data_IF_594829113501
#
_entry.id   IF_594829113501
#
_cell.length_a   1.000
_cell.length_b   1.000
_cell.length_c   1.000
_cell.angle_alpha   90.00
_cell.angle_beta   90.00
_cell.angle_gamma   90.00
#
_symmetry.space_group_name_H-M   'P 1'
#
loop_
_entity.id
_entity.type
_entity.pdbx_description
1 polymer ?
#
# COMPACT_ATOMS: atom_id res chain seq x y z
N UNK A 1 2.93 23.90 1.16
CA UNK A 1 3.26 22.72 0.00
C UNK A 1 1.63 22.66 -0.96
N UNK A 2 1.44 22.66 -2.13
CA UNK A 2 0.24 22.72 -2.98
C UNK A 2 0.19 21.30 -2.97
N UNK A 3 -0.73 20.41 -3.46
CA UNK A 3 -0.37 19.04 -3.95
C UNK A 3 -2.58 19.00 -4.17
N UNK A 4 -2.79 18.18 -5.40
CA UNK A 4 -4.00 17.65 -5.37
C UNK A 4 -3.93 16.14 -5.34
N UNK A 5 -5.06 15.63 -4.68
CA UNK A 5 -5.05 14.11 -4.64
C UNK A 5 -6.52 14.00 -4.95
N UNK A 6 -6.51 12.60 -5.87
CA UNK A 6 -7.73 12.53 -6.24
C UNK A 6 -8.48 11.33 -5.94
N UNK A 7 -9.78 11.34 -5.72
CA UNK A 7 -10.40 10.32 -4.33
C UNK A 7 -11.11 9.12 -5.28
N UNK A 8 -11.33 8.45 -5.19
CA UNK A 8 -12.23 7.82 -5.86
C UNK A 8 -13.00 6.49 -5.45
N UNK A 9 -14.78 6.13 -5.18
CA UNK A 9 -15.28 5.15 -4.96
C UNK A 9 -15.80 4.64 -5.92
N UNK A 10 -16.86 3.38 -5.72
CA UNK A 10 -18.06 2.78 -6.49
C UNK A 10 -18.93 2.74 -5.51
N UNK A 11 -18.90 2.23 -4.35
CA UNK A 11 -19.70 1.95 -3.52
C UNK A 11 -19.91 2.61 -2.07
N UNK A 12 -21.17 2.82 -1.68
CA UNK A 12 -21.27 3.60 -0.03
C UNK A 12 -20.47 3.16 0.62
N UNK A 13 -19.81 1.63 0.75
CA UNK A 13 -19.24 1.81 1.81
C UNK A 13 -17.89 2.39 1.28
N UNK A 14 -17.29 2.49 0.35
CA UNK A 14 -16.14 2.94 -0.37
C UNK A 14 -15.81 4.55 -0.29
N UNK A 15 -17.58 5.18 0.08
CA UNK A 15 -17.64 6.54 0.19
C UNK A 15 -17.26 6.92 1.43
N UNK A 16 -17.62 5.88 2.55
CA UNK A 16 -17.33 6.02 4.05
C UNK A 16 -15.84 6.28 3.93
N UNK A 17 -15.50 5.36 3.33
CA UNK A 17 -13.52 5.56 3.44
C UNK A 17 -12.95 6.53 2.61
N UNK A 18 -13.58 6.75 1.63
CA UNK A 18 -13.05 8.33 0.82
C UNK A 18 -13.44 9.72 1.78
N UNK A 19 -14.70 9.78 2.77
CA UNK A 19 -15.27 10.85 3.58
C UNK A 19 -13.33 10.46 5.30
N UNK A 20 -13.21 9.64 5.30
CA UNK A 20 -12.78 9.05 6.56
C UNK A 20 -11.24 9.81 5.56
N UNK A 21 -10.49 9.15 4.77
CA UNK A 21 -9.68 9.33 3.66
C UNK A 21 -9.27 10.89 3.69
N UNK A 22 -10.48 11.49 3.54
CA UNK A 22 -10.30 13.12 3.40
C UNK A 22 -10.47 13.95 4.69
N UNK A 23 -11.09 13.07 5.27
CA UNK A 23 -11.22 14.38 6.61
C UNK A 23 -9.46 14.11 7.30
N UNK A 24 -9.10 13.21 7.34
CA UNK A 24 -7.44 12.87 7.88
C UNK A 24 -6.65 13.55 6.83
N UNK A 25 -6.45 13.16 5.52
CA UNK A 25 -5.49 14.68 4.74
C UNK A 25 -5.71 16.09 5.02
N UNK A 26 -7.01 16.48 5.29
CA UNK A 26 -7.41 17.93 5.47
C UNK A 26 -6.83 18.38 7.13
N UNK A 27 -7.17 17.05 8.14
CA UNK A 27 -6.80 17.45 9.29
C UNK A 27 -5.42 17.45 9.06
N UNK A 28 -4.33 16.58 8.50
CA UNK A 28 -3.16 16.36 8.73
C UNK A 28 -2.65 18.06 7.50
N UNK A 29 -3.13 18.23 6.28
CA UNK A 29 -2.84 19.58 5.49
C UNK A 29 -2.96 20.63 6.69
N UNK A 30 -4.25 20.94 7.41
CA UNK A 30 -4.19 21.99 8.13
C UNK A 30 -3.06 22.11 9.62
N UNK A 31 -2.64 21.02 10.31
CA UNK A 31 -1.64 20.48 11.20
C UNK A 31 -0.42 21.30 10.76
N UNK A 32 -0.03 21.00 9.09
CA UNK A 32 1.38 21.90 9.11
C UNK A 32 1.14 22.62 7.77
N UNK A 33 0.15 23.21 7.59
CA UNK A 33 -0.32 24.54 6.67
C UNK A 33 0.11 24.09 5.27
N UNK A 34 -0.18 23.26 4.90
CA UNK A 34 -0.36 22.76 3.42
C UNK A 34 -1.87 22.79 2.61
N UNK A 35 -1.56 23.20 1.80
CA UNK A 35 -2.92 23.60 0.55
C UNK A 35 -3.14 21.83 0.22
N UNK A 36 -4.11 21.29 0.23
CA UNK A 36 -4.36 19.91 -0.49
C UNK A 36 -5.71 20.04 -0.98
N UNK A 37 -5.71 20.02 -2.26
CA UNK A 37 -7.08 19.53 -3.18
C UNK A 37 -7.16 18.10 -3.13
N UNK A 38 -8.60 17.76 -2.96
CA UNK A 38 -9.44 16.52 -2.65
C UNK A 38 -10.44 16.33 -3.12
N UNK A 39 -10.15 16.67 -4.82
CA UNK A 39 -11.63 16.16 -5.27
C UNK A 39 -12.39 14.68 -5.26
N UNK A 40 -13.39 14.46 -5.15
CA UNK A 40 -13.85 13.31 -5.13
C UNK A 40 -14.91 12.96 -6.44
N UNK A 41 -14.65 11.58 -6.62
CA UNK A 41 -15.57 10.94 -7.89
C UNK A 41 -15.85 9.94 -7.26
N UNK A 42 -17.30 9.49 -7.38
CA UNK A 42 -17.98 8.16 -7.81
C UNK A 42 -17.85 7.62 -9.36
N UNK A 43 -16.97 5.81 -9.25
CA UNK A 43 -16.99 5.78 -10.66
C UNK A 43 -18.42 4.64 -10.68
N UNK A 44 -18.70 4.62 -11.85
CA UNK A 44 -19.97 3.09 -12.07
C UNK A 44 -19.39 2.61 -12.10
N UNK A 45 -19.86 1.38 -11.58
CA UNK A 45 -19.66 -0.38 -11.48
C UNK A 45 -19.82 -1.04 -12.88
N UNK A 46 -19.21 -1.68 -13.38
CA UNK A 46 -18.72 -1.69 -14.53
C UNK A 46 -18.81 -1.00 -15.95
N UNK A 47 -18.46 0.20 -15.73
CA UNK A 47 -18.06 1.18 -16.54
C UNK A 47 -15.99 1.21 -16.47
N UNK A 48 -15.92 0.93 -17.75
CA UNK A 48 -14.90 0.98 -18.22
C UNK A 48 -13.93 2.79 -17.73
N UNK A 49 -12.92 2.53 -17.83
CA UNK A 49 -11.91 3.92 -18.39
C UNK A 49 -12.51 4.98 -18.96
N UNK A 50 -13.33 5.96 -18.90
CA UNK A 50 -13.95 6.83 -19.47
C UNK A 50 -12.82 8.36 -19.77
N UNK A 51 -13.11 8.69 -20.96
CA UNK A 51 -11.65 9.85 -20.82
C UNK A 51 -11.86 10.83 -19.92
N UNK A 52 -13.20 11.38 -19.56
CA UNK A 52 -13.19 12.18 -18.32
C UNK A 52 -12.80 11.82 -17.02
N UNK A 53 -12.29 10.28 -16.70
CA UNK A 53 -12.04 9.71 -15.29
C UNK A 53 -10.73 9.99 -15.97
N UNK A 54 -9.77 9.80 -16.90
CA UNK A 54 -8.58 10.17 -17.27
C UNK A 54 -8.21 11.60 -17.00
N UNK A 55 -8.86 12.43 -17.45
CA UNK A 55 -9.18 14.03 -17.27
C UNK A 55 -9.19 14.41 -15.73
N UNK A 56 -10.28 13.49 -14.92
CA UNK A 56 -10.00 14.06 -13.49
C UNK A 56 -8.78 13.73 -12.76
N UNK A 57 -8.26 12.65 -13.46
CA UNK A 57 -7.24 12.20 -12.69
C UNK A 57 -5.20 12.69 -13.04
N UNK A 58 -5.90 13.11 -14.43
CA UNK A 58 -4.53 13.49 -14.92
C UNK A 58 -3.15 14.20 -14.65
N UNK A 59 -3.89 15.21 -13.71
CA UNK A 59 -2.95 16.47 -13.36
C UNK A 59 -3.10 16.08 -11.97
N UNK A 60 -3.11 15.35 -11.33
CA UNK A 60 -3.12 14.69 -10.21
C UNK A 60 -1.60 14.38 -9.50
N UNK A 61 -1.05 15.05 -8.49
CA UNK A 61 0.14 14.11 -7.65
C UNK A 61 -0.31 12.87 -7.50
N UNK A 62 -1.30 12.74 -7.05
CA UNK A 62 -1.93 10.90 -6.56
C UNK A 62 -3.42 10.55 -6.56
N UNK A 63 -3.75 9.51 -7.15
CA UNK A 63 -4.88 9.25 -6.93
C UNK A 63 -5.08 7.85 -5.65
N UNK A 64 -5.92 8.53 -5.26
CA UNK A 64 -6.66 7.27 -3.95
C UNK A 64 -7.42 6.65 -4.69
N UNK A 65 -7.97 5.43 -4.52
CA UNK A 65 -8.88 4.46 -4.89
C UNK A 65 -9.60 4.06 -3.37
N UNK A 66 -10.94 3.98 -2.50
CA UNK A 66 -10.86 4.12 -1.90
C UNK A 66 -11.95 2.88 -0.96
N UNK A 67 -11.54 2.20 -2.05
CA UNK A 67 -11.97 0.83 -1.97
C UNK A 67 -11.47 -0.16 -2.89
N UNK A 68 -11.48 -1.77 -1.98
CA UNK A 68 -10.72 -2.72 -2.77
C UNK A 68 -11.33 -3.55 -4.09
N UNK A 69 -10.51 -3.25 -4.78
CA UNK A 69 -11.46 -4.37 -5.75
C UNK A 69 -12.54 -3.43 -6.98
N UNK A 70 -12.04 -1.96 -7.01
CA UNK A 70 -13.02 -1.04 -7.68
C UNK A 70 -12.85 -1.97 -9.34
N UNK A 71 -13.70 -1.90 -10.21
CA UNK A 71 -13.90 -2.43 -11.45
C UNK A 71 -12.74 -1.72 -12.57
N UNK A 72 -12.51 -0.29 -12.54
CA UNK A 72 -12.29 0.46 -13.11
C UNK A 72 -10.16 0.59 -13.11
N UNK A 73 -10.21 -0.17 -11.55
CA UNK A 73 -8.90 0.05 -10.83
C UNK A 73 -7.72 -0.65 -11.92
N UNK A 74 -7.59 -1.96 -12.51
CA UNK A 74 -6.62 -2.43 -13.34
C UNK A 74 -6.52 -1.49 -14.68
N UNK A 75 -7.90 -1.41 -15.49
CA UNK A 75 -7.59 -0.43 -16.64
C UNK A 75 -7.12 1.08 -16.01
N UNK A 76 -7.39 1.70 -15.21
CA UNK A 76 -6.98 3.12 -14.73
C UNK A 76 -5.54 2.93 -14.40
N UNK A 77 -4.86 1.99 -13.38
CA UNK A 77 -3.78 1.57 -13.57
C UNK A 77 -2.92 1.72 -14.91
N UNK A 78 -3.05 0.50 -16.04
CA UNK A 78 -2.61 0.85 -17.01
C UNK A 78 -2.70 1.76 -17.88
N UNK A 79 -3.86 2.90 -18.20
CA UNK A 79 -4.02 4.22 -18.75
C UNK A 79 -3.33 5.24 -18.33
N UNK A 80 -3.19 4.97 -16.47
CA UNK A 80 -2.04 6.46 -16.06
C UNK A 80 -0.56 5.29 -16.39
N UNK A 81 -0.48 4.70 -17.00
CA UNK A 81 1.23 4.12 -17.59
C UNK A 81 1.62 3.58 -16.17
N UNK A 82 1.33 2.95 -15.00
CA UNK A 82 1.67 2.28 -13.62
C UNK A 82 2.18 1.34 -14.01
N UNK A 83 3.72 0.81 -14.39
CA UNK A 83 4.64 -0.10 -14.76
C UNK A 83 4.93 -1.14 -13.51
N UNK A 84 4.38 -1.07 -12.16
CA UNK A 84 5.03 -2.05 -10.95
C UNK A 84 3.69 -1.38 -9.87
N UNK A 85 3.32 -3.03 -9.50
CA UNK A 85 2.91 -2.74 -7.82
C UNK A 85 3.60 -3.44 -7.27
N UNK A 86 3.15 -2.64 -5.95
CA UNK A 86 4.01 -2.34 -4.64
C UNK A 86 2.72 -3.09 -3.49
N UNK A 87 2.75 -4.22 -2.87
CA UNK A 87 1.69 -4.88 -2.00
C UNK A 87 2.63 -4.97 -0.69
N UNK A 88 1.91 -3.98 0.02
CA UNK A 88 2.70 -3.92 1.65
C UNK A 88 2.08 -4.43 2.63
N UNK A 89 2.79 -5.49 3.53
CA UNK A 89 2.14 -6.56 4.34
C UNK A 89 2.46 -6.15 5.63
N UNK A 90 3.18 -5.29 5.61
CA UNK A 90 3.62 -5.36 7.36
C UNK A 90 3.00 -4.07 8.18
N UNK A 91 2.10 -4.96 8.63
CA UNK A 91 1.10 -4.45 9.58
C UNK A 91 1.58 -5.07 11.47
N UNK A 92 2.64 -6.11 11.08
CA UNK A 92 2.87 -6.83 12.49
C UNK A 92 3.02 -6.34 13.49
N UNK A 93 4.22 -5.23 13.82
CA UNK A 93 3.78 -3.95 15.06
C UNK A 93 2.74 -2.94 15.51
N UNK A 94 1.66 -2.94 14.66
CA UNK A 94 0.68 -2.49 14.97
C UNK A 94 -0.71 -3.10 15.38
N UNK A 95 -1.00 -4.40 15.85
CA UNK A 95 -2.00 -5.51 16.06
C UNK A 95 -1.33 -6.72 16.80
N UNK A 96 -2.00 -7.32 17.24
CA UNK A 96 -1.98 -8.48 17.49
C UNK A 96 -1.72 -9.61 16.19
N UNK A 97 -0.45 -10.77 16.60
CA UNK A 97 -0.37 -11.64 15.80
C UNK A 97 -1.92 -12.16 15.01
N UNK A 98 -2.07 -12.07 13.75
CA UNK A 98 -3.37 -13.05 13.21
C UNK A 98 -3.29 -13.73 12.16
N UNK A 99 -1.94 -14.21 12.13
CA UNK A 99 -1.33 -15.08 10.92
C UNK A 99 -2.57 -16.28 11.35
N UNK A 100 -2.80 -16.73 10.00
CA UNK A 100 -3.91 -18.05 10.07
C UNK A 100 -2.89 -19.33 10.50
N UNK A 101 -1.70 -19.35 10.26
CA UNK A 101 -0.60 -20.27 10.57
C UNK A 101 -0.64 -20.73 11.99
N UNK A 102 -1.47 -19.33 13.47
CA UNK A 102 -0.87 -19.83 14.60
C UNK A 102 0.88 -19.47 15.12
N UNK A 103 1.28 -18.98 13.79
CA UNK A 103 2.61 -18.74 14.36
C UNK A 103 2.94 -17.48 14.59
N UNK A 104 4.40 -17.66 15.71
CA UNK A 104 4.58 -16.05 16.47
C UNK A 104 4.78 -15.04 15.70
N UNK A 105 5.53 -15.37 14.35
CA UNK A 105 5.82 -14.38 13.72
C UNK A 105 4.51 -14.29 12.58
N UNK A 106 4.11 -13.33 11.95
CA UNK A 106 3.38 -13.50 10.79
C UNK A 106 3.75 -12.82 9.77
N UNK A 107 3.66 -13.21 8.37
CA UNK A 107 3.75 -12.77 7.27
C UNK A 107 4.14 -11.49 7.24
N UNK A 108 4.94 -11.04 7.62
CA UNK A 108 5.44 -9.56 7.03
C UNK A 108 6.74 -8.63 6.01
N UNK A 109 5.69 -8.63 4.82
CA UNK A 109 6.73 -8.49 3.71
C UNK A 109 6.56 -7.29 2.85
N UNK A 110 6.97 -6.55 1.89
CA UNK A 110 6.40 -6.25 0.63
C UNK A 110 6.58 -7.46 -0.57
N UNK A 111 5.81 -6.91 -1.52
CA UNK A 111 5.99 -7.60 -2.92
C UNK A 111 6.04 -6.84 -3.75
N UNK A 112 6.94 -6.67 -4.63
CA UNK A 112 7.22 -5.40 -5.81
C UNK A 112 6.78 -6.82 -6.76
N UNK A 113 5.91 -6.15 -7.65
CA UNK A 113 5.74 -6.95 -9.38
C UNK A 113 5.51 -6.14 -10.07
N UNK A 114 6.39 -6.10 -11.10
CA UNK A 114 5.96 -6.13 -12.49
C UNK A 114 4.86 -6.42 -13.26
N UNK A 115 3.93 -4.85 -13.66
CA UNK A 115 2.59 -5.22 -14.06
C UNK A 115 2.61 -5.65 -15.46
N UNK A 116 3.80 -5.66 -16.32
CA UNK A 116 3.82 -5.80 -17.51
C UNK A 116 5.37 -7.09 -17.85
N UNK A 117 5.11 -7.76 -18.87
CA UNK A 117 6.20 -8.03 -19.52
C UNK A 117 7.28 -7.56 -20.10
N UNK A 118 7.16 -6.46 -20.15
CA UNK A 118 8.33 -5.39 -21.11
C UNK A 118 9.36 -4.97 -20.02
N UNK A 119 10.95 -5.08 -20.78
CA UNK A 119 11.99 -4.76 -20.05
C UNK A 119 11.87 -3.71 -19.57
N UNK A 120 11.49 -2.92 -19.70
CA UNK A 120 11.23 -1.23 -18.73
C UNK A 120 10.11 -1.77 -17.12
N UNK A 121 9.63 -2.51 -17.25
CA UNK A 121 8.80 -2.79 -16.29
C UNK A 121 9.44 -3.46 -15.27
N UNK A 122 10.26 -4.75 -15.65
CA UNK A 122 10.73 -5.40 -15.64
C UNK A 122 12.11 -4.50 -14.36
N UNK A 123 12.66 -3.56 -15.01
CA UNK A 123 14.00 -2.88 -14.63
C UNK A 123 13.28 -1.66 -13.22
N UNK A 124 12.00 -1.28 -13.84
CA UNK A 124 11.25 -0.75 -12.15
C UNK A 124 10.96 -1.72 -11.39
N UNK A 125 10.66 -2.78 -11.39
CA UNK A 125 10.05 -3.28 -10.39
C UNK A 125 11.39 -3.85 -9.66
N UNK A 126 12.62 -4.08 -10.28
CA UNK A 126 13.73 -4.75 -9.82
C UNK A 126 14.27 -3.16 -9.20
N UNK A 127 14.71 -2.32 -9.35
CA UNK A 127 15.14 -0.85 -8.99
C UNK A 127 13.98 -0.74 -7.56
N UNK A 128 12.76 -0.75 -7.84
CA UNK A 128 11.97 -0.01 -6.55
C UNK A 128 11.79 -0.72 -5.63
N UNK A 129 12.28 -1.95 -5.80
CA UNK A 129 12.34 -3.85 -5.22
C UNK A 129 13.87 -3.26 -4.18
N UNK A 130 15.34 -3.15 -4.88
CA UNK A 130 15.85 -2.79 -4.04
C UNK A 130 16.27 -1.23 -3.21
N UNK A 131 15.32 -0.62 -3.80
CA UNK A 131 14.96 0.98 -2.76
C UNK A 131 14.80 0.57 -1.91
N UNK A 132 13.44 -0.55 -1.57
CA UNK A 132 11.94 -0.77 -0.41
C UNK A 132 13.84 -1.12 0.15
N UNK A 133 14.23 -2.60 -0.31
CA UNK A 133 14.92 -3.21 0.68
C UNK A 133 16.12 -2.61 1.38
N UNK A 134 16.99 -1.54 0.45
CA UNK A 134 17.75 -0.51 1.28
C UNK A 134 17.58 0.51 2.11
N UNK A 135 16.01 1.21 1.55
CA UNK A 135 15.98 2.30 3.22
C UNK A 135 15.31 1.45 4.32
N UNK A 136 15.06 0.08 4.23
CA UNK A 136 14.12 -0.40 4.98
C UNK A 136 14.75 -1.38 6.17
N UNK A 137 16.23 -1.67 5.40
CA UNK A 137 16.76 -2.97 5.67
C UNK A 137 16.54 -4.25 6.12
N UNK A 138 15.99 -4.62 5.21
CA UNK A 138 15.21 -6.25 4.44
C UNK A 138 15.89 -6.98 3.48
N UNK A 139 15.66 -8.32 3.75
CA UNK A 139 16.29 -8.92 2.78
C UNK A 139 15.49 -9.07 1.57
N UNK A 140 15.93 -8.98 0.44
CA UNK A 140 15.16 -9.42 -0.34
C UNK A 140 15.66 -10.61 -1.57
N UNK A 141 14.39 -11.27 -1.83
CA UNK A 141 14.24 -12.52 -2.52
C UNK A 141 13.52 -12.09 -4.41
N UNK A 142 13.94 -12.60 -4.86
CA UNK A 142 13.80 -12.87 -6.55
C UNK A 142 13.49 -13.71 -6.61
N UNK A 143 12.21 -13.45 -7.51
CA UNK A 143 11.10 -14.87 -8.18
C UNK A 143 11.49 -14.81 -9.93
N UNK A 144 12.32 -15.78 -10.21
CA UNK A 144 12.44 -15.12 -12.01
C UNK A 144 11.47 -15.74 -12.57
N UNK A 145 11.19 -15.26 -13.72
CA UNK A 145 10.35 -15.70 -14.93
C UNK A 145 11.02 -17.28 -15.34
N UNK A 146 10.41 -18.13 -16.34
CA UNK A 146 10.96 -18.91 -17.31
C UNK A 146 10.87 -18.00 -18.83
N UNK A 147 12.19 -19.17 -19.51
CA UNK A 147 12.07 -18.81 -20.76
C UNK A 147 12.20 -17.49 -20.91
N UNK A 148 11.49 -17.30 -22.38
CA UNK A 148 11.84 -15.72 -22.73
C UNK A 148 12.52 -14.36 -22.59
N UNK A 149 11.62 -14.66 -20.88
CA UNK A 149 12.17 -13.03 -20.15
C UNK A 149 12.68 -13.65 -19.14
N UNK A 150 13.57 -14.48 -19.14
CA UNK A 150 15.00 -14.67 -18.35
C UNK A 150 15.94 -14.25 -18.09
N UNK A 151 16.39 -14.06 -19.09
CA UNK A 151 17.55 -12.80 -19.45
C UNK A 151 17.24 -11.74 -19.17
N UNK A 152 16.03 -11.26 -19.75
CA UNK A 152 15.52 -9.69 -19.74
C UNK A 152 15.99 -8.95 -17.98
N UNK A 153 14.87 -10.22 -16.97
CA UNK A 153 14.77 -10.73 -15.70
C UNK A 153 16.40 -10.41 -15.08
N UNK A 154 17.28 -11.29 -15.61
CA UNK A 154 18.50 -11.45 -14.67
C UNK A 154 19.33 -9.99 -15.15
N UNK A 155 19.15 -9.14 -16.46
CA UNK A 155 19.82 -8.22 -16.70
C UNK A 155 19.33 -6.94 -15.26
N UNK A 156 17.96 -6.72 -15.50
CA UNK A 156 17.02 -6.29 -14.61
C UNK A 156 17.81 -6.39 -12.95
N UNK A 157 17.69 -7.41 -12.77
CA UNK A 157 18.03 -7.62 -11.15
C UNK A 157 19.69 -7.35 -11.13
N UNK A 158 20.47 -8.03 -11.97
CA UNK A 158 21.97 -7.52 -12.21
C UNK A 158 22.24 -5.95 -11.71
N UNK A 159 21.55 -5.06 -12.35
CA UNK A 159 21.59 -4.16 -12.46
C UNK A 159 21.58 -3.17 -11.33
N UNK A 160 20.12 -3.45 -10.84
CA UNK A 160 19.69 -3.00 -9.76
C UNK A 160 20.72 -3.49 -8.56
N UNK A 161 20.93 -4.45 -8.31
CA UNK A 161 21.84 -5.14 -7.58
C UNK A 161 23.24 -4.76 -7.18
N UNK A 162 23.79 -4.20 -8.44
CA UNK A 162 25.02 -3.35 -8.69
C UNK A 162 25.34 -2.01 -8.08
N UNK A 163 24.26 -1.50 -8.54
CA UNK A 163 23.70 -0.02 -7.45
C UNK A 163 23.59 0.04 -5.83
N UNK A 164 22.94 -1.58 -5.00
CA UNK A 164 22.44 -1.14 -4.07
C UNK A 164 23.31 -2.18 -3.19
N UNK A 165 24.32 -2.48 -3.32
CA UNK A 165 25.13 -2.98 -2.52
C UNK A 165 24.68 -2.58 -0.71
N UNK A 166 24.91 -3.42 0.43
CA UNK A 166 25.23 -5.01 0.33
C UNK A 166 24.09 -5.97 0.12
N UNK A 167 22.88 -5.02 -0.47
CA UNK A 167 22.07 -6.42 -0.81
C UNK A 167 22.24 -6.80 -1.87
N UNK A 168 21.99 -7.88 -2.21
CA UNK A 168 21.95 -9.23 -2.89
C UNK A 168 20.65 -10.12 -2.94
N UNK A 169 19.90 -9.58 -4.16
CA UNK A 169 18.77 -10.65 -4.05
C UNK A 169 19.11 -12.31 -4.32
N UNK A 170 18.45 -12.78 -3.23
CA UNK A 170 18.41 -14.20 -3.46
C UNK A 170 17.19 -14.76 -4.36
N UNK A 171 17.81 -15.94 -5.16
CA UNK A 171 16.89 -16.59 -6.32
C UNK A 171 16.08 -17.53 -5.33
N UNK A 172 14.36 -17.58 -5.75
CA UNK A 172 13.50 -18.09 -4.89
C UNK A 172 13.05 -18.95 -6.11
N UNK A 173 12.67 -20.24 -6.45
CA UNK A 173 11.85 -20.60 -7.72
C UNK A 173 10.26 -20.35 -6.94
N UNK A 174 9.48 -20.00 -8.03
CA UNK A 174 8.18 -19.85 -7.69
C UNK A 174 7.32 -21.20 -6.65
N UNK A 175 7.46 -22.49 -7.61
CA UNK A 175 7.25 -23.38 -6.57
C UNK A 175 7.39 -23.95 -5.15
N UNK A 176 8.22 -22.72 -4.84
CA UNK A 176 9.38 -22.87 -3.43
C UNK A 176 8.71 -21.88 -2.37
N UNK A 177 8.55 -20.49 -3.27
CA UNK A 177 7.93 -19.49 -2.84
C UNK A 177 7.04 -19.73 -2.11
N UNK A 178 5.77 -20.21 -2.52
CA UNK A 178 4.66 -20.32 -1.46
C UNK A 178 4.64 -20.92 -0.35
N UNK A 179 5.17 -22.45 -0.17
CA UNK A 179 5.49 -23.40 1.15
C UNK A 179 6.26 -22.46 1.86
N UNK A 180 7.41 -21.88 1.20
CA UNK A 180 8.39 -20.72 2.38
C UNK A 180 7.86 -20.22 2.88
N UNK A 181 6.83 -19.06 2.27
CA UNK A 181 6.13 -18.20 2.86
C UNK A 181 4.93 -18.63 3.76
N UNK A 182 4.65 -20.20 3.85
CA UNK A 182 3.71 -20.76 4.65
C UNK A 182 4.63 -21.11 6.21
N UNK A 183 5.83 -21.64 5.66
CA UNK A 183 7.08 -22.32 7.42
C UNK A 183 7.88 -21.64 7.67
N UNK A 184 8.15 -20.69 6.76
CA UNK A 184 9.47 -19.61 7.07
C UNK A 184 8.80 -18.07 7.06
N UNK A 185 8.35 -17.45 7.84
CA UNK A 185 7.24 -16.28 7.39
C UNK A 185 7.97 -15.15 7.69
N UNK A 186 9.22 -15.06 8.68
CA UNK A 186 10.06 -14.33 9.17
C UNK A 186 11.32 -13.91 7.91
N UNK A 187 11.25 -14.63 7.22
CA UNK A 187 12.37 -15.12 6.38
C UNK A 187 12.50 -13.53 5.14
N UNK A 188 10.88 -13.21 5.20
CA UNK A 188 11.28 -12.39 4.23
C UNK A 188 10.59 -10.71 4.50
N UNK A 189 11.78 -10.23 3.45
CA UNK A 189 11.87 -8.89 3.46
C UNK A 189 10.68 -7.87 2.44
N UNK A 190 11.20 -8.82 1.32
CA UNK A 190 11.30 -7.80 0.01
C UNK A 190 10.94 -9.01 -1.00
N UNK A 191 9.72 -9.68 -1.62
CA UNK A 191 10.23 -10.10 -2.72
C UNK A 191 9.73 -9.22 -4.29
N UNK A 192 10.43 -9.09 -5.23
CA UNK A 192 10.36 -8.95 -6.70
C UNK A 192 9.82 -10.56 -7.47
N UNK A 193 9.40 -9.82 -8.22
CA UNK A 193 8.46 -10.90 -9.10
C UNK A 193 7.80 -10.18 -10.38
N UNK A 194 8.06 -11.33 -12.09
CA UNK A 194 7.22 -10.79 -12.98
C UNK A 194 5.60 -11.19 -12.26
N UNK A 195 5.10 -10.24 -13.46
CA UNK A 195 3.23 -10.46 -13.45
C UNK A 195 3.12 -11.37 -12.87
N UNK A 196 2.52 -12.80 -13.70
CA UNK A 196 2.34 -14.18 -12.96
C UNK A 196 2.58 -14.52 -11.78
N UNK A 197 3.95 -14.34 -11.55
CA UNK A 197 4.26 -14.82 -9.78
C UNK A 197 3.88 -13.71 -8.64
N UNK A 198 3.48 -12.90 -9.09
CA UNK A 198 3.03 -11.60 -8.48
C UNK A 198 1.56 -11.86 -7.81
N UNK A 199 0.80 -12.18 -8.87
CA UNK A 199 -0.42 -12.41 -8.85
C UNK A 199 -0.61 -13.78 -7.74
N UNK A 200 0.13 -14.58 -7.78
CA UNK A 200 -0.31 -16.00 -7.30
C UNK A 200 0.61 -15.33 -6.06
N UNK A 201 1.91 -14.82 -5.36
CA UNK A 201 2.71 -14.02 -4.10
C UNK A 201 1.84 -13.73 -3.62
N UNK A 202 1.15 -12.26 -3.96
CA UNK A 202 1.02 -11.42 -3.29
C UNK A 202 -0.96 -11.63 -2.58
N UNK A 203 -1.57 -12.86 -3.39
CA UNK A 203 -2.89 -13.28 -2.77
C UNK A 203 -2.51 -14.09 -2.00
N UNK A 204 -1.38 -15.73 -2.13
CA UNK A 204 -1.04 -16.31 -0.60
C UNK A 204 -0.91 -15.32 0.06
N UNK A 205 -0.18 -14.16 0.16
CA UNK A 205 0.56 -13.63 1.18
C UNK A 205 -0.38 -12.70 1.92
N UNK A 206 -1.34 -12.21 1.27
CA UNK A 206 -2.99 -11.57 1.94
C UNK A 206 -3.54 -12.34 2.96
N UNK A 207 -3.81 -13.49 2.19
CA UNK A 207 -4.11 -14.26 3.27
C UNK A 207 -3.29 -15.13 4.20
N UNK A 208 -2.60 -15.47 4.01
CA UNK A 208 -1.88 -15.94 4.87
C UNK A 208 -1.16 -14.11 6.08
N UNK A 209 -1.20 -13.51 5.90
CA UNK A 209 -1.42 -12.03 6.62
C UNK A 209 -2.24 -11.77 8.19
N UNK A 210 -3.24 -12.57 7.73
CA UNK A 210 -4.44 -12.65 8.74
C UNK A 210 -5.17 -11.59 8.82
N UNK A 211 -4.57 -10.42 7.99
CA UNK A 211 -5.40 -9.00 8.73
C UNK A 211 -5.44 -8.31 6.64
N UNK A 212 -5.61 -8.33 6.22
CA UNK A 212 -5.49 -7.93 4.63
C UNK A 212 -6.24 -6.45 4.89
N UNK A 213 -6.99 -6.26 5.28
CA UNK A 213 -7.84 -4.72 5.50
C UNK A 213 -6.47 -3.76 6.26
N UNK A 214 -5.71 -4.51 7.23
CA UNK A 214 -4.55 -3.61 7.13
C UNK A 214 -3.53 -3.39 5.94
N UNK A 215 -3.56 -3.70 5.02
CA UNK A 215 -2.59 -3.82 3.71
C UNK A 215 -2.97 -2.66 2.79
N UNK A 216 -2.10 -2.71 1.90
CA UNK A 216 -2.56 -1.72 1.04
C UNK A 216 -2.00 -1.91 -0.70
N UNK A 217 -1.93 -1.65 -1.83
CA UNK A 217 -1.60 -1.68 -2.48
C UNK A 217 -0.99 -0.44 -3.38
N UNK A 218 0.06 -0.06 -3.99
CA UNK A 218 0.36 1.06 -4.49
C UNK A 218 0.77 0.78 -5.90
N UNK A 219 0.54 1.34 -6.79
CA UNK A 219 0.52 1.32 -8.45
C UNK A 219 2.01 2.70 -8.87
N UNK A 220 2.74 2.40 -9.07
CA UNK A 220 3.78 3.22 -9.57
C UNK A 220 4.69 3.02 -11.41
N UNK A 221 5.15 4.00 -11.42
CA UNK A 221 6.24 4.22 -12.75
C UNK A 221 5.39 4.84 -13.72
N UNK A 222 4.31 5.86 -13.77
CA UNK A 222 3.45 6.33 -14.50
C UNK A 222 3.52 7.74 -14.09
N UNK A 223 2.62 8.74 -14.85
CA UNK A 223 2.80 10.01 -14.42
C UNK A 223 2.22 10.21 -13.19
N UNK A 224 1.00 9.57 -12.46
CA UNK A 224 0.90 9.47 -11.24
C UNK A 224 0.89 7.98 -10.24
N UNK A 225 1.08 8.29 -9.24
CA UNK A 225 1.12 7.19 -8.39
C UNK A 225 -0.55 6.85 -8.21
N UNK A 226 -1.01 5.77 -8.00
CA UNK A 226 -2.41 5.32 -7.44
C UNK A 226 -1.99 4.28 -6.50
N UNK A 227 -2.89 4.15 -5.10
CA UNK A 227 -3.64 3.59 -4.15
C UNK A 227 -4.56 2.89 -3.70
N UNK A 228 -4.47 1.83 -3.38
CA UNK A 228 -5.95 0.98 -2.95
C UNK A 228 -5.45 0.23 -1.47
N UNK A 229 -6.51 0.51 -0.87
CA UNK A 229 -6.53 -0.85 0.45
C UNK A 229 -7.10 -2.11 -0.24
N UNK A 230 -5.98 -2.77 0.19
CA UNK A 230 -5.75 -4.54 -0.13
C UNK A 230 -7.11 -5.04 0.01
N UNK A 231 -8.11 -5.88 -0.59
CA UNK A 231 -9.62 -6.31 -0.82
C UNK A 231 -9.65 -6.72 0.82
N UNK A 232 -10.80 -6.88 1.34
CA UNK A 232 -11.25 -7.54 2.51
C UNK A 232 -11.84 -8.42 1.73
N UNK A 233 -11.65 -9.56 3.20
CA UNK A 233 -12.67 -10.70 2.93
C UNK A 233 -14.15 -10.28 2.98
N UNK A 234 -13.99 -9.84 4.07
CA UNK A 234 -15.46 -9.82 4.81
C UNK A 234 -16.18 -8.65 4.41
N UNK A 235 -17.54 -8.35 4.66
CA UNK A 235 -18.30 -6.93 4.20
C UNK A 235 -17.71 -5.78 5.08
N UNK A 236 -16.34 -6.12 6.64
CA UNK A 236 -16.10 -4.34 6.81
C UNK A 236 -15.24 -4.27 6.34
N UNK A 237 -15.81 -2.72 6.22
CA UNK A 237 -14.79 -1.98 5.91
C UNK A 237 -13.56 -1.40 7.07
N UNK A 238 -12.48 -1.76 6.74
CA UNK A 238 -11.14 -1.29 7.31
C UNK A 238 -10.63 0.31 6.73
N UNK A 239 -10.46 1.04 7.68
CA UNK A 239 -9.64 2.39 7.17
C UNK A 239 -8.25 2.57 7.21
N UNK A 240 -7.63 1.63 7.80
CA UNK A 240 -6.48 1.58 8.38
C UNK A 240 -6.02 1.15 7.27
N UNK A 241 -6.19 0.26 6.52
CA UNK A 241 -5.10 0.30 5.14
C UNK A 241 -4.87 1.41 4.73
N UNK A 242 -6.46 1.87 3.79
CA UNK A 242 -6.45 3.72 3.59
C UNK A 242 -5.72 4.60 4.08
N UNK A 243 -5.53 4.35 5.05
CA UNK A 243 -4.46 5.35 6.29
C UNK A 243 -3.41 5.20 6.04
N UNK A 244 -2.93 3.99 5.73
CA UNK A 244 -1.74 3.75 5.94
C UNK A 244 -0.68 3.56 4.30
N UNK A 245 -1.77 3.89 3.29
CA UNK A 245 -2.07 3.94 2.01
C UNK A 245 -1.40 5.50 2.06
N UNK A 246 -1.85 5.96 2.31
CA UNK A 246 -2.10 7.87 2.47
C UNK A 246 -0.68 8.10 3.39
N UNK A 247 0.06 7.10 4.64
CA UNK A 247 1.47 7.57 4.92
C UNK A 247 2.32 7.18 4.16
N UNK A 248 2.14 6.43 3.41
CA UNK A 248 2.92 5.41 2.28
C UNK A 248 2.99 7.34 0.95
N UNK A 249 1.75 7.41 0.91
CA UNK A 249 1.84 8.59 -0.69
C UNK A 249 2.32 9.96 0.37
N UNK A 250 2.09 10.47 1.29
CA UNK A 250 2.93 11.57 2.31
C UNK A 250 4.28 11.17 1.66
N UNK A 251 4.83 10.05 2.06
CA UNK A 251 6.32 10.01 2.33
C UNK A 251 7.47 9.79 1.20
N UNK A 252 6.13 9.18 0.62
CA UNK A 252 7.00 8.72 -0.67
C UNK A 252 6.82 9.26 -2.33
N UNK A 253 5.48 10.03 -2.34
CA UNK A 253 4.68 10.69 -3.40
C UNK A 253 4.99 12.09 -3.14
N UNK A 254 4.83 12.63 -2.09
CA UNK A 254 4.66 14.14 -1.63
C UNK A 254 6.39 14.48 -0.98
N UNK A 255 6.76 13.99 -0.91
CA UNK A 255 8.60 14.06 -0.11
C UNK A 255 7.97 14.59 1.64
N UNK A 256 6.53 14.48 1.90
CA UNK A 256 6.34 14.98 2.88
C UNK A 256 6.47 13.81 4.08
N UNK A 257 7.81 13.53 4.83
CA UNK A 257 8.00 12.89 5.77
C UNK A 257 7.45 13.14 7.31
N UNK A 258 7.57 14.64 7.39
CA UNK A 258 7.11 14.93 9.11
C UNK A 258 5.64 14.69 9.10
N UNK A 259 5.15 14.80 8.09
CA UNK A 259 3.37 14.78 8.28
C UNK A 259 3.32 13.41 7.81
N UNK A 260 3.99 12.29 6.91
CA UNK A 260 3.65 11.01 7.02
C UNK A 260 3.69 9.99 8.52
N UNK A 261 4.99 10.25 8.97
CA UNK A 261 5.07 10.33 10.13
C UNK A 261 4.27 10.60 11.92
N UNK A 262 3.92 11.97 11.72
CA UNK A 262 2.72 12.18 12.48
C UNK A 262 1.33 11.35 12.09
N UNK A 263 1.28 10.97 11.21
CA UNK A 263 0.23 10.14 10.62
C UNK A 263 0.53 8.87 11.12
N UNK A 264 1.51 8.23 10.68
CA UNK A 264 1.60 6.63 11.33
C UNK A 264 1.89 6.70 12.62
N UNK A 265 1.82 7.88 13.63
CA UNK A 265 1.93 7.81 14.97
C UNK A 265 0.93 7.84 15.69
N UNK A 266 0.37 8.62 14.77
CA UNK A 266 -1.27 8.70 15.17
C UNK A 266 -2.51 7.50 14.85
N UNK A 267 -2.03 6.74 13.80
CA UNK A 267 -2.75 5.48 13.50
C UNK A 267 -2.58 4.38 14.69
N UNK A 268 -0.74 4.68 15.05
CA UNK A 268 -0.07 3.70 15.85
C UNK A 268 -0.84 3.69 17.33
N UNK A 269 -0.87 4.86 17.85
CA UNK A 269 -1.27 5.42 19.07
C UNK A 269 -2.78 4.79 19.01
N UNK A 270 -3.91 5.20 18.00
CA UNK A 270 -4.83 4.59 18.27
C UNK A 270 -5.00 3.07 18.00
N UNK A 271 -4.41 2.55 17.49
CA UNK A 271 -4.34 0.92 17.49
C UNK A 271 -3.91 0.25 19.14
N UNK A 272 -2.68 1.21 19.38
CA UNK A 272 -2.47 0.61 21.05
C UNK A 272 -3.12 1.04 22.13
N UNK A 273 -4.00 2.09 21.76
CA UNK A 273 -4.93 2.24 22.53
C UNK A 273 -5.92 1.48 22.52
N UNK A 274 -5.68 0.12 21.71
CA UNK A 274 -6.72 -0.85 22.04
C UNK A 274 -8.29 -0.61 20.67
N UNK A 275 -8.38 0.24 20.16
CA UNK A 275 -9.04 0.59 19.24
C UNK A 275 -9.21 -0.28 17.96
N UNK A 276 -10.15 -1.00 17.43
CA UNK A 276 -10.36 -2.09 16.28
C UNK A 276 -11.95 -1.50 15.46
N UNK A 277 -11.28 -1.89 14.23
CA UNK A 277 -12.18 -2.37 13.81
C UNK A 277 -12.89 -3.52 13.68
N UNK A 278 -14.53 -4.18 12.86
CA UNK A 278 -14.83 -5.65 13.35
C UNK A 278 -14.01 -6.69 12.64
N UNK A 279 -13.48 -6.03 11.80
CA UNK A 279 -12.30 -7.45 10.76
C UNK A 279 -10.82 -7.68 11.95
N UNK A 280 -10.59 -6.68 12.53
CA UNK A 280 -9.31 -6.36 13.36
C UNK A 280 -9.51 -6.58 15.01
N UNK A 281 -10.87 -7.02 15.47
CA UNK A 281 -11.43 -7.15 16.39
C UNK A 281 -11.15 -8.19 17.43
N UNK A 282 -10.45 -8.34 18.53
CA UNK A 282 -10.05 -9.14 19.59
C UNK A 282 -10.51 -9.31 21.16
N UNK A 283 -10.51 -9.99 21.77
CA UNK A 283 -11.55 -9.75 22.95
C UNK A 283 -10.86 -8.80 23.83
N UNK A 284 -9.62 -8.06 24.10
CA UNK A 284 -9.10 -7.21 24.62
C UNK A 284 -9.09 -5.66 24.05
N UNK A 285 -10.18 -5.36 22.81
CA UNK A 285 -10.37 -4.32 22.32
C UNK A 285 -11.73 -3.79 22.13
N UNK A 286 -11.77 -2.58 21.68
CA UNK A 286 -12.83 -1.86 21.49
C UNK A 286 -13.24 -1.93 20.23
N UNK A 287 -14.45 -1.50 19.69
CA UNK A 287 -15.36 -1.90 18.49
C UNK A 287 -14.99 -0.34 18.09
N UNK A 288 -14.62 0.15 17.10
CA UNK A 288 -14.42 1.47 16.22
C UNK A 288 -15.32 1.23 14.91
N UNK A 289 -16.09 2.23 14.13
CA UNK A 289 -16.16 2.50 12.53
C UNK A 289 -15.51 3.31 12.08
N UNK A 290 -15.38 2.88 10.69
CA UNK A 290 -14.80 3.90 9.80
C UNK A 290 -14.71 5.38 10.27
N UNK A 291 -15.56 5.96 11.01
CA UNK A 291 -15.44 7.26 10.84
C UNK A 291 -15.05 7.54 12.32
N UNK A 292 -15.61 7.09 13.60
CA UNK A 292 -15.29 7.23 14.71
C UNK A 292 -13.30 6.51 14.62
N UNK A 293 -13.06 5.95 14.18
CA UNK A 293 -11.52 5.74 13.70
C UNK A 293 -10.92 6.98 12.80
N UNK A 294 -11.55 7.34 12.47
CA UNK A 294 -11.00 8.78 11.62
C UNK A 294 -11.29 9.48 12.31
N UNK A 295 -12.49 9.76 13.39
CA UNK A 295 -12.54 11.01 14.34
C UNK A 295 -10.99 10.74 15.54
N UNK A 296 -10.86 9.58 15.76
CA UNK A 296 -9.41 9.21 16.43
C UNK A 296 -8.37 9.55 16.68
N UNK A 297 -8.46 9.47 15.14
CA UNK A 297 -6.90 9.83 14.21
C UNK A 297 -6.76 11.39 14.25
N UNK A 298 -7.69 11.95 13.44
CA UNK A 298 -7.87 13.37 13.71
C UNK A 298 -7.25 14.00 15.02
N UNK A 299 -7.76 13.59 16.40
CA UNK A 299 -7.82 14.03 17.56
C UNK A 299 -6.05 13.66 17.67
N UNK A 300 -5.54 12.90 17.12
CA UNK A 300 -3.94 12.77 17.17
C UNK A 300 -3.50 13.84 16.75
N UNK A 301 -3.50 13.77 15.95
CA UNK A 301 -2.54 14.96 14.96
C UNK A 301 -2.76 16.29 15.28
N UNK A 302 -3.98 16.78 15.63
CA UNK A 302 -4.30 17.85 16.56
C UNK A 302 -3.28 18.36 17.60
N UNK A 303 -3.23 17.23 18.26
CA UNK A 303 -2.29 16.97 19.77
C UNK A 303 -1.07 17.08 19.08
N UNK A 304 -0.64 16.72 18.32
CA UNK A 304 0.91 16.96 17.95
C UNK A 304 0.94 17.72 16.95
N UNK A 305 0.16 18.57 16.44
CA UNK A 305 0.04 19.58 15.55
C UNK A 305 0.13 21.02 16.47
N UNK A 306 -0.38 21.06 17.72
CA UNK A 306 -0.27 21.74 18.77
C UNK A 306 1.35 22.19 19.52
N UNK A 307 1.67 20.75 19.38
CA UNK A 307 3.26 20.62 19.77
C UNK A 307 4.01 21.44 18.86
N UNK A 308 4.20 21.23 17.32
CA UNK A 308 5.06 21.56 16.26
C UNK A 308 5.03 23.22 16.03
N UNK A 309 3.91 23.90 16.47
CA UNK A 309 3.12 25.91 16.33
C UNK A 309 4.13 26.43 17.58
N UNK A 310 3.97 25.84 18.62
CA UNK A 310 5.11 26.21 19.65
C UNK A 310 6.51 26.30 20.14
N UNK A 311 7.43 25.89 18.80
CA UNK A 311 8.16 25.84 18.79
C UNK A 311 8.87 26.39 17.56
#
# INVERSE_FOLDING_TARGET
MRAKIVLLYETEKGKKICNAASRVLAQTAVAFGHTISLPVRQCAHSEGVSDELLDFCGDADAVLACESGMSCLPELASELMCAVRVRDLRYASLIENRSLTGRDYPLNCVIVQALENETAALELAAKRAFEISAQEHLQIDQVPPSGKLAQAWQTAIGNADSLSAPYHARELALPSAVPEMIYRTSRFGVIVCPPYAGGILAEAAAALSGAPGMCYDEYAGGECALYAPLRDTDDAADPFGMLRAICHLLKHTLKLEKEAGCLEAAVSNVLQAGWRTSDILSPDTQLTDIEGAAELICGQIELAGSWIIEK
#
